data_IF_605318703551
#
_entry.id   IF_605318703551
#
_cell.length_a   1.000
_cell.length_b   1.000
_cell.length_c   1.000
_cell.angle_alpha   90.00
_cell.angle_beta   90.00
_cell.angle_gamma   90.00
#
_symmetry.space_group_name_H-M   'P 1'
#
loop_
_entity.id
_entity.type
_entity.pdbx_description
1 polymer ?
#
# COMPACT_ATOMS: atom_id res chain seq x y z
N UNK A 1 -1.28 -16.21 3.01
CA UNK A 1 -1.39 -15.01 4.43
C UNK A 1 -2.77 -14.79 4.07
N UNK A 2 -3.25 -14.91 5.12
CA UNK A 2 -5.10 -14.94 5.51
C UNK A 2 -5.26 -13.42 5.70
N UNK A 3 -5.81 -13.14 5.21
CA UNK A 3 -6.55 -11.12 6.15
C UNK A 3 -7.35 -11.40 6.95
N UNK A 4 -7.99 -10.92 7.82
CA UNK A 4 -9.22 -10.88 8.36
C UNK A 4 -10.00 -9.89 8.56
N UNK A 5 -11.02 -9.94 8.92
CA UNK A 5 -12.00 -8.61 9.68
C UNK A 5 -11.19 -8.15 10.37
N UNK A 6 -11.20 -6.88 10.49
CA UNK A 6 -10.36 -5.66 11.36
C UNK A 6 -8.96 -5.81 11.67
N UNK A 7 -8.32 -7.05 10.95
CA UNK A 7 -6.70 -6.66 10.36
C UNK A 7 -6.32 -5.20 9.71
N UNK A 8 -5.66 -4.13 10.32
CA UNK A 8 -5.05 -2.99 9.88
C UNK A 8 -3.95 -3.55 9.18
N UNK A 9 -3.93 -2.72 7.61
CA UNK A 9 -2.80 -2.88 6.54
C UNK A 9 -2.71 -1.83 6.09
N UNK A 10 -1.38 -1.59 6.00
CA UNK A 10 -0.54 -0.37 5.85
C UNK A 10 -0.13 -0.84 3.81
N UNK A 11 -0.87 0.16 2.94
CA UNK A 11 0.02 -0.38 1.60
C UNK A 11 1.02 0.94 1.20
N UNK A 12 2.15 -0.03 1.05
CA UNK A 12 3.41 0.30 0.88
C UNK A 12 3.52 0.78 -0.48
N UNK A 13 2.71 0.13 -1.35
CA UNK A 13 2.18 0.21 -2.87
C UNK A 13 1.07 -0.25 -3.67
N UNK A 14 0.65 -0.22 -4.52
CA UNK A 14 -0.48 -0.41 -5.28
C UNK A 14 -0.32 -0.70 -6.73
N UNK A 15 -0.91 -1.87 -6.99
CA UNK A 15 -1.18 -2.27 -8.34
C UNK A 15 -2.23 -1.96 -8.73
N UNK A 16 -2.78 -1.56 -10.63
CA UNK A 16 -4.33 -1.36 -10.59
C UNK A 16 -4.94 -1.62 -12.03
N UNK A 17 -5.41 -1.81 -12.32
CA UNK A 17 -6.27 -2.13 -13.86
C UNK A 17 -6.32 -0.81 -14.29
N UNK A 18 -6.43 0.32 -13.76
CA UNK A 18 -6.96 1.63 -14.28
C UNK A 18 -5.94 2.12 -15.17
N UNK A 19 -6.41 2.48 -16.58
CA UNK A 19 -5.53 3.27 -17.37
C UNK A 19 -4.75 4.45 -17.19
N UNK A 20 -5.09 5.04 -16.10
CA UNK A 20 -4.73 6.40 -15.54
C UNK A 20 -3.27 6.97 -15.83
N UNK A 21 -2.45 5.57 -15.17
CA UNK A 21 -0.86 6.05 -14.75
C UNK A 21 -0.26 5.81 -16.59
N UNK A 22 -0.56 4.45 -17.23
CA UNK A 22 -0.21 4.26 -18.92
C UNK A 22 -1.05 4.92 -19.75
N UNK A 23 -1.54 5.99 -19.44
CA UNK A 23 -2.06 7.42 -20.65
C UNK A 23 -1.08 8.35 -20.14
N UNK A 24 -0.94 8.70 -18.60
CA UNK A 24 0.26 9.40 -18.57
C UNK A 24 1.70 9.15 -18.48
N UNK A 25 1.96 7.83 -18.61
CA UNK A 25 3.13 7.59 -18.67
C UNK A 25 3.44 6.64 -20.05
N UNK A 26 2.77 6.90 -21.35
CA UNK A 26 2.84 6.59 -22.55
C UNK A 26 3.16 5.09 -23.00
N UNK A 27 1.95 4.37 -22.31
CA UNK A 27 1.68 3.05 -21.74
C UNK A 27 2.72 1.97 -21.18
N UNK A 28 3.55 3.10 -20.59
CA UNK A 28 4.32 1.92 -19.46
C UNK A 28 3.97 2.28 -17.94
N UNK A 29 4.38 1.15 -17.46
CA UNK A 29 4.05 0.35 -16.08
C UNK A 29 4.56 1.49 -15.01
N UNK A 30 3.16 1.85 -13.62
CA UNK A 30 4.09 2.72 -13.46
C UNK A 30 3.46 2.72 -11.65
N UNK A 31 4.75 1.86 -10.94
CA UNK A 31 4.86 1.45 -9.75
C UNK A 31 4.83 3.00 -8.69
N UNK A 32 3.15 3.22 -8.55
CA UNK A 32 2.63 3.58 -7.25
C UNK A 32 3.43 2.91 -5.90
N UNK A 33 3.91 4.06 -5.17
CA UNK A 33 4.92 3.41 -3.84
C UNK A 33 4.73 4.91 -2.66
N UNK A 34 4.22 4.50 -1.75
CA UNK A 34 3.69 5.30 -0.34
C UNK A 34 5.34 5.53 -0.28
N UNK A 35 5.49 6.75 0.45
CA UNK A 35 6.10 7.64 0.69
C UNK A 35 6.71 6.47 2.18
N UNK A 36 8.01 6.60 2.29
CA UNK A 36 8.99 5.20 3.70
C UNK A 36 8.63 5.99 5.00
N UNK A 37 9.05 7.36 5.01
CA UNK A 37 8.96 7.85 6.11
C UNK A 37 7.33 8.09 6.73
N UNK A 38 6.40 7.84 5.67
CA UNK A 38 4.81 7.72 6.19
C UNK A 38 4.36 6.71 6.20
N UNK A 39 4.84 5.14 6.14
CA UNK A 39 4.70 3.98 5.93
C UNK A 39 5.76 3.73 7.01
N UNK A 40 6.64 4.18 7.62
CA UNK A 40 7.30 3.99 8.91
C UNK A 40 6.89 3.70 9.55
N UNK A 41 6.37 5.47 10.23
CA UNK A 41 5.53 6.17 10.89
C UNK A 41 4.26 5.50 11.54
N UNK A 42 3.58 5.01 10.32
CA UNK A 42 2.17 4.34 10.10
C UNK A 42 2.83 2.55 11.21
N UNK A 43 3.78 2.19 10.69
CA UNK A 43 4.50 0.60 11.33
C UNK A 43 4.81 0.80 12.78
N UNK A 44 5.46 1.95 13.16
CA UNK A 44 6.11 2.20 14.43
C UNK A 44 4.48 2.97 15.48
N UNK A 45 3.71 3.66 14.93
CA UNK A 45 2.50 4.03 15.53
C UNK A 45 1.63 3.03 15.80
N UNK A 46 1.56 1.61 14.93
CA UNK A 46 0.32 0.33 15.45
C UNK A 46 1.09 -0.39 16.12
N UNK A 47 2.65 -0.69 16.27
CA UNK A 47 3.46 -1.07 17.59
C UNK A 47 3.64 -0.30 18.77
N UNK A 48 3.21 0.55 18.69
CA UNK A 48 3.26 1.34 19.81
C UNK A 48 1.66 0.98 20.68
N UNK A 49 0.74 0.95 20.02
CA UNK A 49 -0.54 0.87 20.21
C UNK A 49 -0.81 -0.91 20.62
N UNK A 50 -0.36 -1.97 19.74
CA UNK A 50 0.14 -3.40 20.12
C UNK A 50 -0.80 -3.97 19.07
N UNK A 51 -0.77 -2.89 17.89
CA UNK A 51 -1.74 -3.74 16.85
C UNK A 51 -0.83 -4.32 15.75
N UNK A 52 -0.97 -5.42 15.39
CA UNK A 52 0.25 -6.21 14.43
C UNK A 52 -0.54 -6.01 12.75
N UNK A 53 -0.13 -4.48 12.53
CA UNK A 53 -0.21 -4.01 11.21
C UNK A 53 0.50 -4.59 10.12
N UNK A 54 -0.12 -5.23 8.93
CA UNK A 54 0.69 -5.85 8.14
C UNK A 54 1.16 -4.78 6.85
N UNK A 55 2.09 -4.97 6.33
CA UNK A 55 2.50 -4.14 5.01
C UNK A 55 2.72 -5.07 3.83
N UNK A 56 1.77 -4.23 2.69
CA UNK A 56 2.17 -4.45 1.48
C UNK A 56 1.57 -4.07 0.38
N UNK A 57 1.45 -4.73 -0.81
CA UNK A 57 1.04 -3.77 -1.91
C UNK A 57 -0.38 -4.29 -2.26
N UNK A 58 -1.53 -3.35 -2.63
CA UNK A 58 -2.53 -3.54 -2.82
C UNK A 58 -3.52 -3.48 -3.80
N UNK A 59 -4.38 -4.16 -4.21
CA UNK A 59 -5.11 -4.06 -5.80
C UNK A 59 -5.77 -2.64 -5.93
N UNK A 60 -5.90 -1.69 -6.62
CA UNK A 60 -6.56 -0.96 -6.86
C UNK A 60 -7.36 -1.09 -8.44
N UNK A 61 -8.42 -0.42 -8.80
CA UNK A 61 -9.38 -0.59 -9.89
C UNK A 61 -8.83 0.49 -10.69
#
# INVERSE_FOLDING_TARGET
MDVKLRDVVIGMGACTDSKVNRMRFKDHDFAAIADFGMVRNAVDAAKALGVDARVGNIFLR
#
